data_IF_987209428543
#
_entry.id   IF_987209428543
#
_cell.length_a   1.000
_cell.length_b   1.000
_cell.length_c   1.000
_cell.angle_alpha   90.00
_cell.angle_beta   90.00
_cell.angle_gamma   90.00
#
_symmetry.space_group_name_H-M   'P 1'
#
loop_
_entity.id
_entity.type
_entity.pdbx_description
1 polymer ?
#
# COMPACT_ATOMS: atom_id res chain seq x y z
N UNK A 1 -29.12 62.02 7.85
CA UNK A 1 -28.31 62.25 6.66
C UNK A 1 -27.53 60.48 6.21
N UNK A 2 -27.83 60.15 4.92
CA UNK A 2 -27.80 58.96 4.30
C UNK A 2 -26.49 59.06 4.52
N UNK A 3 -25.56 57.53 4.68
CA UNK A 3 -24.46 56.84 3.87
C UNK A 3 -23.91 55.46 4.00
N UNK A 4 -24.98 54.70 3.37
CA UNK A 4 -24.36 53.08 3.08
C UNK A 4 -22.98 53.12 2.40
N UNK A 5 -22.11 52.56 3.08
CA UNK A 5 -21.14 51.92 2.29
C UNK A 5 -21.00 50.12 1.60
N UNK A 6 -20.61 50.62 1.04
CA UNK A 6 -21.20 49.33 -0.26
C UNK A 6 -19.86 48.51 -0.43
N UNK A 7 -19.49 47.29 0.01
CA UNK A 7 -18.10 46.64 -0.14
C UNK A 7 -18.17 46.23 -1.41
N UNK A 8 -17.26 45.96 -2.38
CA UNK A 8 -16.42 45.39 -3.51
C UNK A 8 -16.63 44.26 -3.40
N UNK A 9 -17.55 43.61 -4.53
CA UNK A 9 -17.61 42.35 -4.66
C UNK A 9 -16.64 41.51 -5.65
N UNK A 10 -15.28 40.87 -4.95
CA UNK A 10 -14.28 40.36 -5.76
C UNK A 10 -14.88 38.79 -6.43
N UNK A 11 -15.51 39.31 -7.87
CA UNK A 11 -15.62 38.37 -8.87
C UNK A 11 -14.21 37.96 -9.45
N UNK A 12 -13.48 36.94 -8.99
CA UNK A 12 -12.28 36.92 -9.50
C UNK A 12 -12.14 35.53 -9.50
N UNK A 13 -12.32 34.75 -10.61
CA UNK A 13 -11.60 33.86 -11.03
C UNK A 13 -11.66 32.49 -11.21
N UNK A 14 -13.18 31.98 -10.62
CA UNK A 14 -12.98 30.54 -10.05
C UNK A 14 -13.18 29.78 -11.21
N UNK A 15 -13.42 29.86 -12.31
CA UNK A 15 -13.14 29.35 -13.58
C UNK A 15 -11.57 29.01 -14.23
N UNK A 16 -10.92 29.72 -13.70
CA UNK A 16 -9.60 29.62 -14.64
C UNK A 16 -8.82 28.61 -13.12
N UNK A 17 -9.09 28.85 -11.85
CA UNK A 17 -8.45 27.53 -11.37
C UNK A 17 -9.05 26.38 -11.13
N UNK A 18 -10.41 26.20 -11.83
CA UNK A 18 -11.05 24.94 -12.20
C UNK A 18 -10.41 24.25 -13.29
N UNK A 19 -10.00 25.08 -14.63
CA UNK A 19 -9.72 24.54 -15.76
C UNK A 19 -8.29 24.79 -15.63
N UNK A 20 -7.51 25.16 -14.58
CA UNK A 20 -6.14 24.78 -14.24
C UNK A 20 -6.07 22.94 -13.33
N UNK A 21 -6.98 23.12 -12.71
CA UNK A 21 -7.18 21.81 -12.01
C UNK A 21 -7.29 20.92 -13.06
N UNK A 22 -8.78 21.10 -13.89
CA UNK A 22 -9.10 20.16 -14.98
C UNK A 22 -8.14 19.63 -15.73
N UNK A 23 -6.98 20.16 -16.35
CA UNK A 23 -6.22 20.13 -17.41
C UNK A 23 -4.84 19.57 -17.10
N UNK A 24 -4.74 19.41 -15.17
CA UNK A 24 -3.68 18.65 -14.70
C UNK A 24 -3.70 17.68 -14.82
N UNK A 25 -5.14 16.81 -14.51
CA UNK A 25 -5.71 15.62 -14.36
C UNK A 25 -5.56 14.85 -15.54
N UNK A 26 -5.91 15.75 -16.99
CA UNK A 26 -5.52 15.21 -18.20
C UNK A 26 -4.47 14.32 -18.81
N UNK A 27 -2.93 14.41 -18.21
CA UNK A 27 -1.85 13.86 -18.51
C UNK A 27 -1.07 13.13 -17.29
N UNK A 28 -1.44 12.55 -16.69
CA UNK A 28 -0.85 11.50 -15.69
C UNK A 28 -1.01 9.99 -16.23
N UNK A 29 0.16 9.47 -16.85
CA UNK A 29 -0.08 7.86 -17.17
C UNK A 29 -0.71 7.32 -15.92
N UNK A 30 -1.55 6.38 -15.96
CA UNK A 30 -2.39 5.71 -15.23
C UNK A 30 -0.80 4.76 -14.34
N UNK A 31 -1.00 4.73 -13.17
CA UNK A 31 0.39 4.14 -12.67
C UNK A 31 0.19 2.78 -12.93
N UNK A 32 1.12 2.15 -13.55
CA UNK A 32 1.71 0.86 -13.71
C UNK A 32 1.10 0.31 -15.33
N UNK A 33 1.18 1.85 -16.11
CA UNK A 33 0.39 1.58 -17.39
C UNK A 33 1.32 1.13 -17.99
N UNK A 34 2.57 1.23 -17.56
CA UNK A 34 3.90 1.13 -18.38
C UNK A 34 5.31 -0.16 -17.98
N UNK A 35 4.14 -0.66 -16.81
CA UNK A 35 5.15 -1.78 -15.55
C UNK A 35 4.69 -3.33 -16.22
N UNK A 36 5.52 -4.18 -16.09
CA UNK A 36 5.66 -5.06 -16.71
C UNK A 36 5.23 -6.15 -15.46
N UNK A 37 4.09 -6.83 -15.43
CA UNK A 37 3.54 -8.04 -14.28
C UNK A 37 4.88 -8.86 -14.00
N UNK A 38 4.96 -8.99 -12.39
CA UNK A 38 6.27 -9.75 -12.21
C UNK A 38 5.47 -11.00 -11.72
N UNK A 39 5.80 -12.26 -11.32
CA UNK A 39 5.68 -13.45 -10.79
C UNK A 39 5.87 -12.91 -9.40
N UNK A 40 4.59 -13.63 -8.56
CA UNK A 40 4.52 -13.46 -7.49
C UNK A 40 5.02 -14.46 -6.21
N UNK A 41 6.18 -13.95 -5.48
CA UNK A 41 6.19 -14.76 -4.30
C UNK A 41 5.21 -14.95 -3.50
N UNK A 42 5.24 -16.42 -3.29
CA UNK A 42 4.04 -16.98 -2.53
C UNK A 42 4.37 -17.67 -1.33
N UNK A 43 3.97 -17.71 0.11
CA UNK A 43 4.08 -18.19 1.49
C UNK A 43 4.85 -19.71 1.46
N UNK A 44 5.89 -19.76 2.08
CA UNK A 44 6.94 -20.63 2.13
C UNK A 44 8.18 -20.06 1.16
N UNK A 45 7.94 -19.02 0.50
CA UNK A 45 8.77 -18.77 -0.26
C UNK A 45 9.88 -17.54 0.93
N UNK A 46 11.70 -18.20 1.23
CA UNK A 46 11.84 -17.58 2.13
C UNK A 46 12.19 -15.92 2.12
N UNK A 47 12.26 -15.27 0.95
CA UNK A 47 12.17 -14.03 0.86
C UNK A 47 10.95 -13.24 1.73
N UNK A 48 10.06 -13.89 1.65
CA UNK A 48 8.69 -13.22 2.47
C UNK A 48 8.93 -13.00 3.80
N UNK A 49 10.05 -13.82 4.40
CA UNK A 49 10.33 -13.99 5.90
C UNK A 49 11.95 -13.16 6.11
N UNK A 50 11.71 -12.58 5.31
CA UNK A 50 13.68 -11.62 5.58
C UNK A 50 13.32 -10.10 4.89
N UNK A 51 13.61 -9.28 6.27
CA UNK A 51 13.78 -7.70 6.19
C UNK A 51 14.46 -7.39 5.39
N UNK A 52 13.76 -6.31 4.12
CA UNK A 52 14.40 -5.96 2.84
C UNK A 52 15.34 -4.52 3.31
N UNK A 53 16.34 -4.35 1.88
CA UNK A 53 17.27 -3.48 2.20
C UNK A 53 16.76 -2.02 1.72
N UNK A 54 17.14 -1.11 2.57
CA UNK A 54 17.07 -0.23 1.90
C UNK A 54 17.41 0.68 0.57
N UNK A 55 16.69 1.06 0.23
CA UNK A 55 17.00 1.99 -1.33
C UNK A 55 17.71 3.01 -1.39
N UNK A 56 18.71 2.93 -1.86
CA UNK A 56 19.96 4.15 -2.21
C UNK A 56 20.10 4.61 -3.43
N UNK A 57 18.77 4.14 -4.50
CA UNK A 57 19.61 4.42 -5.87
C UNK A 57 17.84 5.16 -5.81
N UNK A 58 18.19 6.53 -6.58
CA UNK A 58 16.74 7.03 -6.88
C UNK A 58 16.32 7.33 -8.44
N UNK A 59 16.80 6.45 -9.07
CA UNK A 59 17.33 6.61 -10.45
C UNK A 59 16.40 5.50 -11.13
N UNK A 60 16.08 5.93 -12.36
CA UNK A 60 14.85 5.00 -13.17
C UNK A 60 14.78 3.88 -13.17
N UNK A 61 15.68 3.31 -12.64
CA UNK A 61 15.32 1.60 -12.25
C UNK A 61 14.24 1.43 -10.98
N UNK A 62 14.37 2.41 -10.19
CA UNK A 62 13.22 2.41 -8.63
C UNK A 62 12.10 2.63 -9.39
N UNK A 63 11.80 3.89 -10.51
CA UNK A 63 10.69 4.72 -11.21
C UNK A 63 10.12 2.88 -12.16
N UNK A 64 10.95 2.06 -12.49
CA UNK A 64 10.18 1.15 -12.81
C UNK A 64 10.36 0.28 -12.25
N UNK A 65 10.81 -0.02 -11.21
CA UNK A 65 10.09 -1.21 -10.11
C UNK A 65 8.69 -0.51 -9.75
N UNK A 66 8.62 0.73 -9.32
CA UNK A 66 7.32 1.33 -8.87
C UNK A 66 5.60 0.84 -10.01
N UNK A 67 6.31 1.13 -11.28
CA UNK A 67 5.06 0.87 -12.20
C UNK A 67 5.35 -0.59 -12.65
N UNK A 68 6.39 -1.50 -12.09
CA UNK A 68 5.93 -3.27 -12.23
C UNK A 68 5.01 -3.55 -11.18
N UNK A 69 5.18 -2.62 -10.12
CA UNK A 69 4.22 -3.12 -9.00
C UNK A 69 3.14 -2.68 -8.69
N UNK A 70 2.82 -1.73 -9.65
CA UNK A 70 1.53 -1.22 -10.02
C UNK A 70 0.67 -2.23 -11.02
N UNK A 71 1.70 -2.38 -11.67
CA UNK A 71 0.66 -3.03 -13.00
C UNK A 71 0.50 -4.78 -12.34
N UNK A 72 1.23 -5.15 -11.80
CA UNK A 72 1.56 -6.45 -10.82
C UNK A 72 0.21 -6.67 -9.65
N UNK A 73 0.07 -5.44 -8.93
CA UNK A 73 -0.86 -5.18 -7.73
C UNK A 73 -2.22 -5.36 -8.87
N UNK A 74 -2.41 -4.68 -9.65
CA UNK A 74 -3.81 -4.50 -10.19
C UNK A 74 -3.94 -5.73 -10.95
N UNK A 75 -3.14 -6.58 -11.69
CA UNK A 75 -3.21 -7.83 -12.16
C UNK A 75 -3.60 -8.98 -11.58
N UNK A 76 -3.36 -8.61 -9.71
CA UNK A 76 -3.34 -9.67 -8.78
C UNK A 76 -5.08 -8.82 -8.60
N UNK A 77 -5.86 -7.91 -8.63
CA UNK A 77 -6.95 -7.50 -8.12
C UNK A 77 -6.82 -7.16 -6.41
N UNK A 78 -5.30 -6.67 -6.21
CA UNK A 78 -4.84 -6.14 -4.67
C UNK A 78 -4.99 -4.36 -4.15
N UNK A 79 -4.86 -4.26 -3.36
CA UNK A 79 -5.06 -2.76 -3.00
C UNK A 79 -3.70 -2.10 -2.60
N UNK A 80 -2.75 -3.34 -2.04
CA UNK A 80 -1.28 -2.55 -1.93
C UNK A 80 -0.57 -4.10 -2.02
N UNK A 81 0.99 -3.84 -2.26
CA UNK A 81 1.84 -4.48 -2.39
C UNK A 81 3.40 -4.24 -2.29
N UNK A 82 4.06 -5.15 -1.80
CA UNK A 82 5.59 -4.96 -1.58
C UNK A 82 6.16 -5.38 -2.20
N UNK A 83 7.28 -4.82 -2.35
CA UNK A 83 8.47 -5.35 -3.27
C UNK A 83 8.97 -6.60 -2.95
N UNK A 84 9.44 -7.10 -2.36
CA UNK A 84 9.83 -8.55 -1.74
C UNK A 84 8.72 -9.34 -2.35
N UNK A 85 6.99 -9.26 -2.42
CA UNK A 85 6.13 -9.90 -2.84
C UNK A 85 6.48 -10.44 -4.31
N UNK A 86 7.36 -9.62 -5.14
CA UNK A 86 7.60 -9.84 -6.30
C UNK A 86 9.21 -9.90 -7.03
N UNK A 87 9.46 -10.55 -5.84
CA UNK A 87 10.74 -11.20 -5.80
C UNK A 87 12.18 -10.13 -5.47
N UNK A 88 11.57 -8.99 -5.27
CA UNK A 88 12.79 -7.44 -4.96
C UNK A 88 12.90 -6.73 -3.36
N UNK A 89 14.01 -7.39 -2.46
CA UNK A 89 14.21 -7.08 -1.11
C UNK A 89 14.23 -5.81 -0.93
N UNK A 90 13.41 -4.76 -1.51
CA UNK A 90 13.74 -3.63 -1.05
C UNK A 90 12.41 -2.99 -0.67
N UNK A 91 13.05 -1.75 0.51
CA UNK A 91 11.61 -1.32 1.36
C UNK A 91 11.03 -0.03 0.60
N UNK A 92 9.86 -0.98 -0.22
CA UNK A 92 9.14 -0.15 -1.80
C UNK A 92 7.47 -1.22 -1.22
N UNK A 93 6.95 0.11 -1.06
CA UNK A 93 5.52 -0.73 -1.26
C UNK A 93 4.41 0.49 -2.28
N UNK A 94 3.38 -0.22 -3.41
CA UNK A 94 2.56 0.74 -3.70
C UNK A 94 1.22 0.16 -3.27
N UNK A 95 0.16 1.59 -3.42
CA UNK A 95 -1.08 1.11 -2.36
C UNK A 95 -2.25 1.85 -3.86
N UNK A 96 -3.32 1.15 -3.73
CA UNK A 96 -4.60 2.05 -4.23
C UNK A 96 -5.77 1.10 -3.20
N UNK A 97 -5.61 1.96 -2.18
CA UNK A 97 -7.08 1.40 -1.05
C UNK A 97 -7.51 2.39 -0.79
N UNK A 98 -8.92 2.14 -0.64
CA UNK A 98 -10.06 3.47 -0.41
C UNK A 98 -9.93 2.82 1.37
N UNK A 99 -10.30 3.87 1.69
CA UNK A 99 -10.59 3.95 3.32
C UNK A 99 -12.32 3.59 3.93
N UNK A 100 -12.12 3.49 4.79
CA UNK A 100 -13.73 2.49 5.43
C UNK A 100 -15.14 3.74 5.22
N UNK A 101 -14.67 5.12 4.43
CA UNK A 101 -15.37 6.18 3.64
C UNK A 101 -15.31 6.07 2.21
N UNK A 102 -14.75 4.72 1.60
CA UNK A 102 -14.71 5.02 0.44
C UNK A 102 -13.77 6.08 -0.55
N UNK A 103 -12.89 6.57 0.31
CA UNK A 103 -11.75 7.81 0.07
C UNK A 103 -10.78 6.82 -0.18
N UNK A 104 -10.38 7.12 -2.05
CA UNK A 104 -9.19 6.01 -2.56
C UNK A 104 -8.15 7.30 -2.05
N UNK A 105 -7.02 6.45 -1.10
CA UNK A 105 -5.39 6.75 -1.34
C UNK A 105 -4.65 5.96 -2.48
N UNK A 106 -3.76 6.69 -3.26
CA UNK A 106 -3.29 6.16 -4.47
C UNK A 106 -1.64 6.55 -4.13
N UNK A 107 -0.65 5.42 -3.75
CA UNK A 107 0.46 6.16 -3.99
C UNK A 107 1.33 5.03 -3.83
N UNK A 108 3.23 5.10 -3.33
CA UNK A 108 4.09 4.68 -3.25
C UNK A 108 4.67 5.18 -1.85
N UNK A 109 5.11 4.10 -1.07
CA UNK A 109 6.88 4.52 -0.23
C UNK A 109 7.82 3.96 -0.58
N UNK A 110 8.85 4.82 -0.55
CA UNK A 110 9.88 3.66 -0.21
C UNK A 110 11.01 4.60 0.79
N UNK A 111 11.29 3.61 1.33
CA UNK A 111 11.75 3.07 2.37
C UNK A 111 11.30 3.86 4.14
N UNK A 112 9.86 3.31 3.68
CA UNK A 112 8.87 3.45 4.45
C UNK A 112 9.14 3.06 6.46
N UNK A 113 8.88 4.09 7.38
CA UNK A 113 9.01 3.84 8.54
C UNK A 113 7.26 3.76 9.08
N UNK A 114 7.04 3.21 9.55
CA UNK A 114 5.69 2.43 10.38
C UNK A 114 5.98 3.15 11.79
N UNK A 115 5.56 4.80 11.89
CA UNK A 115 6.21 5.95 12.81
C UNK A 115 4.66 6.28 14.23
N UNK A 116 3.75 5.89 13.52
CA UNK A 116 2.72 5.61 14.54
C UNK A 116 1.84 4.77 14.37
N UNK A 117 1.73 3.69 15.12
CA UNK A 117 0.97 2.61 15.02
C UNK A 117 -0.36 2.74 16.41
N UNK A 118 -1.06 3.10 16.53
CA UNK A 118 -2.20 3.33 17.61
C UNK A 118 -3.43 3.21 17.93
N UNK A 119 -4.43 3.78 19.05
CA UNK A 119 -5.69 3.75 18.75
C UNK A 119 -6.41 2.58 19.36
N UNK A 120 -7.39 2.00 18.73
CA UNK A 120 -7.68 0.70 18.85
C UNK A 120 -7.51 -0.66 18.54
N UNK A 121 -7.38 -1.02 18.81
CA UNK A 121 -7.12 -2.79 18.15
C UNK A 121 -8.21 -3.36 17.95
N UNK A 122 -8.38 -3.49 16.53
CA UNK A 122 -9.42 -3.85 15.82
C UNK A 122 -9.19 -5.29 15.34
N UNK A 123 -9.79 -6.42 15.33
CA UNK A 123 -9.50 -7.22 14.37
C UNK A 123 -10.37 -7.71 13.44
N UNK A 124 -10.03 -7.44 12.42
CA UNK A 124 -10.95 -8.13 10.71
C UNK A 124 -10.40 -8.49 9.92
N UNK A 125 -11.16 -9.02 8.57
CA UNK A 125 -10.46 -9.68 7.71
C UNK A 125 -9.37 -9.43 7.00
N UNK A 126 -8.64 -10.21 6.95
CA UNK A 126 -6.93 -9.83 6.40
C UNK A 126 -6.55 -10.86 5.41
N UNK A 127 -6.43 -10.61 3.94
CA UNK A 127 -5.64 -11.23 3.15
C UNK A 127 -4.42 -11.01 2.52
N UNK A 128 -4.10 -11.56 1.71
CA UNK A 128 -2.63 -11.23 0.92
C UNK A 128 -2.18 -11.50 -0.22
N UNK A 129 -1.82 -11.17 -0.81
CA UNK A 129 -1.65 -11.67 -2.52
C UNK A 129 -0.06 -12.74 -2.52
N UNK A 130 0.32 -13.00 -1.38
CA UNK A 130 1.08 -13.89 -1.26
C UNK A 130 0.82 -15.34 -0.77
N UNK A 131 -0.88 -15.34 -0.20
CA UNK A 131 -1.07 -16.02 0.15
C UNK A 131 -2.79 -16.39 -0.33
N UNK A 132 -2.83 -16.30 -1.89
CA UNK A 132 -4.24 -16.40 -2.53
C UNK A 132 -5.00 -17.35 -1.97
N UNK A 133 -6.33 -16.60 -2.10
CA UNK A 133 -7.44 -17.12 -1.53
C UNK A 133 -7.91 -17.50 0.27
N UNK A 134 -6.59 -17.08 0.62
CA UNK A 134 -6.94 -17.26 2.13
C UNK A 134 -6.97 -15.62 2.73
N UNK A 135 -7.75 -15.85 3.97
CA UNK A 135 -8.00 -14.58 4.62
C UNK A 135 -7.98 -15.29 5.77
N UNK A 136 -7.87 -14.32 6.77
CA UNK A 136 -8.19 -14.53 8.81
C UNK A 136 -8.12 -13.44 9.59
N UNK A 137 -9.03 -12.99 10.28
CA UNK A 137 -9.21 -12.25 11.37
C UNK A 137 -8.54 -12.00 12.09
N UNK A 138 -7.31 -10.82 11.57
CA UNK A 138 -6.12 -10.22 12.07
C UNK A 138 -5.97 -8.65 13.08
N UNK A 139 -5.86 -8.95 14.10
CA UNK A 139 -5.38 -7.40 14.62
C UNK A 139 -4.53 -6.95 14.38
N UNK A 140 -4.84 -5.39 14.22
CA UNK A 140 -4.56 -4.02 13.66
C UNK A 140 -4.80 -3.13 14.68
N UNK A 141 -3.85 -1.98 14.58
CA UNK A 141 -4.01 -0.56 14.74
C UNK A 141 -5.15 0.30 14.26
N UNK A 142 -5.97 0.59 14.91
CA UNK A 142 -7.18 1.31 14.15
C UNK A 142 -6.64 2.58 13.34
N UNK A 143 -5.39 3.55 13.76
CA UNK A 143 -4.77 4.12 13.23
C UNK A 143 -3.18 3.87 12.86
N UNK A 144 -2.88 4.48 11.77
CA UNK A 144 -1.24 4.40 11.13
C UNK A 144 -0.58 5.65 10.53
N UNK A 145 0.43 5.61 10.96
CA UNK A 145 1.62 6.61 10.23
C UNK A 145 2.30 5.76 9.46
N UNK A 146 2.80 6.30 7.95
CA UNK A 146 3.74 6.17 7.54
C UNK A 146 5.03 7.23 6.86
N UNK A 147 6.16 7.51 7.48
CA UNK A 147 6.92 8.35 6.70
C UNK A 147 7.94 8.01 5.58
N UNK A 148 8.46 8.32 5.03
CA UNK A 148 9.34 7.85 4.27
C UNK A 148 9.54 9.04 2.81
N UNK A 149 10.23 8.09 1.50
CA UNK A 149 10.29 8.70 0.51
C UNK A 149 9.56 8.14 -0.84
N UNK A 150 9.06 9.11 -1.66
CA UNK A 150 8.90 9.14 -2.78
C UNK A 150 10.08 8.60 -3.75
N UNK A 151 9.68 8.09 -5.31
CA UNK A 151 10.49 7.62 -6.19
C UNK A 151 11.68 8.75 -6.35
N UNK A 152 11.51 9.69 -6.22
CA UNK A 152 12.25 10.56 -6.64
C UNK A 152 13.46 11.22 -5.23
N UNK A 153 12.68 10.45 -4.17
CA UNK A 153 13.55 11.16 -3.04
C UNK A 153 13.11 11.91 -1.84
N UNK A 154 11.80 12.56 -2.61
CA UNK A 154 11.16 13.70 -1.48
C UNK A 154 10.47 13.01 -0.46
N UNK A 155 10.19 13.89 0.36
CA UNK A 155 9.73 13.09 2.05
C UNK A 155 8.59 12.98 1.34
N UNK A 156 7.65 11.91 2.05
CA UNK A 156 5.88 11.96 2.31
C UNK A 156 6.05 11.21 3.23
N UNK A 157 4.62 11.51 3.72
CA UNK A 157 3.78 11.15 5.18
C UNK A 157 2.75 10.68 4.58
N UNK A 158 2.30 9.91 4.97
CA UNK A 158 0.61 9.14 5.00
C UNK A 158 -0.07 9.01 6.42
N UNK A 159 -1.02 8.84 6.34
CA UNK A 159 -1.64 8.73 7.58
C UNK A 159 -3.05 8.51 7.34
N UNK A 160 -3.94 7.50 7.64
CA UNK A 160 -4.99 6.79 7.67
C UNK A 160 -5.63 6.07 9.12
N UNK A 161 -6.45 5.76 8.90
CA UNK A 161 -7.93 4.82 9.53
C UNK A 161 -8.48 3.63 9.24
N UNK A 162 -9.05 2.53 10.22
CA UNK A 162 -9.63 1.94 9.55
C UNK A 162 -8.97 0.64 8.43
N UNK A 163 -9.83 0.62 7.08
CA UNK A 163 -9.12 -0.20 6.45
C UNK A 163 -7.84 0.36 5.59
N UNK A 164 -7.68 1.33 5.23
CA UNK A 164 -6.26 2.16 5.02
C UNK A 164 -5.35 1.73 5.76
N UNK A 165 -5.35 2.14 7.01
CA UNK A 165 -4.68 1.74 8.44
C UNK A 165 -4.19 0.56 8.24
N UNK A 166 -4.83 -0.48 8.23
CA UNK A 166 -4.47 -2.21 8.15
C UNK A 166 -3.58 -2.08 6.75
N UNK A 167 -4.05 -1.74 5.80
CA UNK A 167 -3.15 -1.48 4.58
C UNK A 167 -1.36 -1.05 4.67
N UNK A 168 -1.58 0.21 5.45
CA UNK A 168 -0.12 0.85 5.51
C UNK A 168 0.65 -0.61 6.50
N UNK A 169 0.28 -0.94 7.76
CA UNK A 169 0.46 -2.02 8.75
C UNK A 169 1.02 -3.24 8.01
N UNK A 170 -0.14 -3.78 7.07
CA UNK A 170 0.27 -4.96 6.06
C UNK A 170 1.37 -4.69 5.29
N UNK A 171 1.54 -3.70 4.47
CA UNK A 171 2.35 -3.47 3.47
C UNK A 171 4.16 -3.16 4.23
N UNK A 172 4.01 -2.61 5.62
CA UNK A 172 5.04 -2.40 6.69
C UNK A 172 5.81 -3.57 6.79
N UNK A 173 4.66 -5.12 7.43
CA UNK A 173 4.89 -5.92 8.00
C UNK A 173 6.01 -6.86 6.94
N UNK A 174 5.65 -6.47 5.62
CA UNK A 174 5.98 -7.28 4.08
C UNK A 174 7.17 -6.63 4.32
N UNK A 175 7.74 -5.51 4.09
CA UNK A 175 9.24 -5.42 4.04
C UNK A 175 9.71 -4.95 5.55
N UNK A 176 9.58 -5.96 6.41
CA UNK A 176 10.34 -6.53 7.54
C UNK A 176 10.37 -7.65 7.38
N UNK A 177 9.98 -8.71 6.42
CA UNK A 177 9.83 -9.94 6.62
C UNK A 177 8.68 -10.97 7.11
N UNK A 178 7.89 -10.48 7.29
CA UNK A 178 6.55 -11.07 7.78
C UNK A 178 5.23 -10.63 7.21
N UNK A 179 4.57 -11.58 7.04
CA UNK A 179 3.32 -11.90 6.58
C UNK A 179 1.67 -11.60 7.56
N UNK A 180 0.96 -11.13 6.83
CA UNK A 180 -0.22 -11.58 8.51
C UNK A 180 -0.86 -12.49 8.77
N UNK A 181 -0.13 -13.70 8.54
CA UNK A 181 -0.79 -14.46 9.07
C UNK A 181 0.23 -15.21 10.60
N UNK A 182 1.75 -13.82 10.60
CA UNK A 182 2.12 -14.46 11.47
C UNK A 182 2.18 -13.47 13.11
N UNK A 183 1.13 -12.64 12.54
CA UNK A 183 0.00 -11.82 13.80
C UNK A 183 -1.00 -12.85 14.36
N UNK A 184 -1.26 -13.92 13.63
CA UNK A 184 -2.58 -14.87 14.14
C UNK A 184 -1.70 -15.54 15.55
N UNK A 185 -2.63 -15.79 16.62
CA UNK A 185 -1.98 -16.36 17.41
C UNK A 185 -3.22 -18.07 17.47
N UNK A 186 -2.84 -19.08 18.12
CA UNK A 186 -3.70 -19.85 18.96
C UNK A 186 -4.55 -20.99 17.89
N UNK A 187 -5.34 -21.03 17.90
CA UNK A 187 -6.60 -21.98 16.66
C UNK A 187 -6.54 -21.16 15.38
N UNK A 188 -6.57 -20.15 15.25
CA UNK A 188 -6.17 -19.11 14.03
C UNK A 188 -5.74 -19.47 13.36
N UNK A 189 -4.04 -19.23 14.03
CA UNK A 189 -2.92 -19.47 12.84
C UNK A 189 -2.85 -21.02 12.55
N UNK A 190 -3.09 -21.71 13.31
CA UNK A 190 -3.11 -23.15 13.12
C UNK A 190 -3.97 -23.67 12.10
N UNK A 191 -5.22 -22.77 11.66
CA UNK A 191 -6.20 -22.90 10.65
C UNK A 191 -5.56 -22.74 9.48
N UNK A 192 -4.71 -20.99 9.96
CA UNK A 192 -4.12 -20.71 8.40
C UNK A 192 -3.64 -21.13 7.94
N UNK A 193 -2.39 -21.57 8.59
CA UNK A 193 -1.57 -22.70 8.16
C UNK A 193 -1.97 -23.81 7.58
N UNK A 194 -2.77 -24.19 8.44
CA UNK A 194 -3.51 -25.95 7.54
C UNK A 194 -4.00 -25.80 6.06
N UNK A 195 -4.80 -24.54 6.18
CA UNK A 195 -5.41 -24.07 5.01
C UNK A 195 -4.30 -23.71 3.67
N UNK A 196 -3.48 -22.85 4.22
CA UNK A 196 -2.05 -22.75 3.29
C UNK A 196 -1.15 -24.44 2.93
N UNK A 197 -0.87 -25.08 3.58
CA UNK A 197 -0.36 -26.75 3.08
C UNK A 197 -1.54 -27.23 2.20
N UNK A 198 -2.90 -26.80 2.31
CA UNK A 198 -3.43 -27.47 1.28
C UNK A 198 -3.83 -26.62 -0.10
N UNK A 199 -3.47 -25.26 -0.01
CA UNK A 199 -3.88 -24.59 -1.06
C UNK A 199 -2.99 -25.10 -2.53
N UNK A 200 -3.89 -24.94 -3.46
CA UNK A 200 -3.43 -25.49 -4.65
C UNK A 200 -1.83 -24.79 -4.84
N UNK A 201 -1.64 -23.52 -4.69
CA UNK A 201 -0.28 -22.70 -4.88
C UNK A 201 0.36 -23.17 -4.00
N UNK A 202 0.54 -23.78 -2.70
CA UNK A 202 1.67 -24.57 -1.94
C UNK A 202 2.36 -25.36 -2.17
N UNK A 203 3.82 -24.96 -2.13
CA UNK A 203 4.86 -25.99 -2.76
C UNK A 203 4.88 -27.18 -2.66
N UNK A 204 4.93 -28.40 -3.06
CA UNK A 204 4.63 -29.51 -2.60
C UNK A 204 5.74 -30.69 -1.82
N UNK A 205 6.73 -30.10 -2.15
CA UNK A 205 8.03 -30.16 -1.87
C UNK A 205 8.74 -29.25 -0.70
N UNK A 206 8.76 -29.82 0.54
CA UNK A 206 10.03 -29.85 1.51
C UNK A 206 10.07 -30.63 2.60
N UNK A 207 10.49 -31.70 2.80
CA UNK A 207 10.95 -33.04 3.61
C UNK A 207 12.32 -32.02 3.04
#
# INVERSE_FOLDING_TARGET
>A
MSGAATAPRHHGNSRAVAERTLTAMRNRPIPGSSGLIREMSLLGDPLLHRACEDVTDFGPSLAKLVEDMFATMYAAQGVGLAANQIGVPLKVFVYDCPDDDDVRHLGHVVNPELVEADGLTVRGPEGCLSLPGLESGTERFDHAVVEGLTMTGEPVRIAGTGWFARCLQHECDHLEGMVYTDRLTGLRRSRALRAARRAPWARKDGV
#
